data_IF_227916309585
#
_entry.id   IF_227916309585
#
_cell.length_a   1.000
_cell.length_b   1.000
_cell.length_c   1.000
_cell.angle_alpha   90.00
_cell.angle_beta   90.00
_cell.angle_gamma   90.00
#
_symmetry.space_group_name_H-M   'P 1'
#
loop_
_entity.id
_entity.type
_entity.pdbx_description
1 polymer ?
#
# COMPACT_ATOMS: atom_id res chain seq x y z
N UNK A 1 -22.59 -23.95 -39.14
CA UNK A 1 -22.85 -24.54 -37.10
C UNK A 1 -21.66 -24.90 -36.48
N UNK A 2 -21.26 -24.29 -35.35
CA UNK A 2 -19.61 -24.15 -34.52
C UNK A 2 -19.79 -25.29 -33.97
N UNK A 3 -18.64 -26.14 -33.80
CA UNK A 3 -18.85 -27.12 -33.02
C UNK A 3 -17.68 -26.80 -31.77
N UNK A 4 -17.38 -27.27 -30.33
CA UNK A 4 -16.12 -26.99 -29.30
C UNK A 4 -15.88 -28.49 -29.05
N UNK A 5 -14.65 -28.46 -28.73
CA UNK A 5 -14.12 -29.69 -28.33
C UNK A 5 -14.71 -29.34 -26.68
N UNK A 6 -15.19 -30.69 -26.01
CA UNK A 6 -14.83 -30.11 -24.48
C UNK A 6 -13.43 -30.74 -23.95
N UNK A 7 -13.21 -30.12 -22.86
CA UNK A 7 -11.80 -29.85 -22.57
C UNK A 7 -11.94 -31.10 -21.40
N UNK A 8 -12.86 -31.80 -20.62
CA UNK A 8 -12.97 -32.80 -19.87
C UNK A 8 -12.48 -34.35 -20.72
N UNK A 9 -13.00 -34.26 -21.96
CA UNK A 9 -13.48 -35.97 -22.33
C UNK A 9 -13.13 -35.88 -23.71
N UNK A 10 -13.00 -34.73 -24.52
CA UNK A 10 -12.07 -34.47 -25.74
C UNK A 10 -13.46 -35.01 -26.66
N UNK A 11 -14.71 -34.77 -26.30
CA UNK A 11 -15.83 -34.83 -27.22
C UNK A 11 -15.99 -33.77 -28.02
N UNK A 12 -16.68 -33.72 -29.39
CA UNK A 12 -17.32 -32.57 -29.86
C UNK A 12 -18.39 -32.38 -29.68
N UNK A 13 -18.66 -31.32 -29.27
CA UNK A 13 -20.21 -30.56 -28.72
C UNK A 13 -20.62 -29.54 -29.38
N UNK A 14 -22.31 -29.36 -29.42
CA UNK A 14 -22.37 -28.05 -29.86
C UNK A 14 -22.05 -27.03 -29.14
N UNK A 15 -21.59 -25.88 -29.60
CA UNK A 15 -21.38 -24.66 -28.82
C UNK A 15 -22.53 -23.81 -28.13
N UNK A 16 -23.90 -24.66 -28.48
CA UNK A 16 -25.10 -24.71 -27.67
C UNK A 16 -25.74 -25.45 -26.22
N UNK A 17 -24.98 -26.12 -26.63
CA UNK A 17 -25.12 -27.08 -25.02
C UNK A 17 -24.87 -27.05 -23.81
N UNK A 18 -25.24 -26.80 -22.66
CA UNK A 18 -25.22 -26.15 -21.15
C UNK A 18 -24.03 -27.47 -21.08
N UNK A 19 -23.81 -28.35 -21.11
CA UNK A 19 -23.02 -29.47 -20.70
C UNK A 19 -22.80 -30.73 -21.66
N UNK A 20 -21.63 -31.27 -21.55
CA UNK A 20 -21.08 -31.92 -22.51
C UNK A 20 -21.97 -33.43 -22.27
N UNK A 21 -22.60 -33.75 -22.83
CA UNK A 21 -23.14 -35.47 -23.47
C UNK A 21 -22.53 -36.54 -22.44
N UNK A 22 -21.19 -36.96 -22.89
CA UNK A 22 -20.37 -37.80 -22.74
C UNK A 22 -19.86 -37.76 -20.63
N UNK A 23 -19.31 -36.43 -20.37
CA UNK A 23 -19.05 -36.53 -19.20
C UNK A 23 -19.54 -35.34 -18.26
N UNK A 24 -21.03 -35.22 -18.18
CA UNK A 24 -21.54 -34.07 -17.71
C UNK A 24 -21.02 -33.03 -17.96
N UNK A 25 -19.97 -32.34 -18.34
CA UNK A 25 -19.06 -31.01 -17.73
C UNK A 25 -19.43 -30.24 -18.28
N UNK A 26 -19.36 -28.50 -17.54
CA UNK A 26 -20.50 -27.27 -18.07
C UNK A 26 -19.67 -26.83 -18.46
N UNK A 27 -20.52 -26.65 -20.06
CA UNK A 27 -19.69 -25.85 -21.47
C UNK A 27 -19.79 -24.27 -21.11
N UNK A 28 -20.80 -23.78 -20.25
CA UNK A 28 -20.72 -22.36 -19.96
C UNK A 28 -19.35 -21.95 -19.47
N UNK A 29 -18.66 -22.77 -18.78
CA UNK A 29 -17.46 -22.04 -18.15
C UNK A 29 -15.98 -22.06 -18.90
N UNK A 30 -16.34 -22.15 -20.22
CA UNK A 30 -15.36 -22.29 -21.48
C UNK A 30 -15.67 -21.23 -22.38
N UNK A 31 -17.05 -21.08 -22.01
CA UNK A 31 -17.70 -19.36 -23.36
C UNK A 31 -17.18 -18.46 -22.36
N UNK A 32 -17.47 -18.66 -21.35
CA UNK A 32 -17.37 -17.48 -20.13
C UNK A 32 -15.66 -17.33 -20.03
N UNK A 33 -15.12 -17.27 -20.43
CA UNK A 33 -13.60 -16.28 -20.15
C UNK A 33 -14.08 -14.96 -20.50
N UNK A 34 -14.67 -14.22 -19.78
CA UNK A 34 -14.36 -12.63 -19.33
C UNK A 34 -13.39 -12.05 -20.01
N UNK A 35 -12.90 -11.67 -21.05
CA UNK A 35 -12.04 -10.95 -21.55
C UNK A 35 -11.89 -9.44 -20.83
N UNK A 36 -12.50 -9.61 -19.37
CA UNK A 36 -11.83 -8.63 -18.97
C UNK A 36 -10.68 -7.96 -18.89
N UNK A 37 -9.47 -7.47 -19.67
CA UNK A 37 -8.36 -7.03 -19.18
C UNK A 37 -8.38 -6.01 -18.13
N UNK A 38 -8.76 -6.56 -17.21
CA UNK A 38 -8.07 -5.99 -16.04
C UNK A 38 -6.72 -5.33 -15.88
N UNK A 39 -6.78 -3.89 -16.40
CA UNK A 39 -5.36 -3.36 -16.90
C UNK A 39 -5.59 -2.86 -15.01
N UNK A 40 -4.78 -4.59 -14.75
CA UNK A 40 -3.65 -3.75 -13.19
C UNK A 40 -2.75 -2.76 -13.70
N UNK A 41 -2.64 -1.42 -13.44
CA UNK A 41 -1.54 -0.59 -13.34
C UNK A 41 -0.81 -0.64 -12.14
N UNK A 42 0.09 -1.77 -12.87
CA UNK A 42 1.50 -1.76 -12.55
C UNK A 42 2.12 -1.66 -13.80
N UNK A 43 2.40 -0.26 -14.01
CA UNK A 43 3.45 0.14 -14.41
C UNK A 43 5.08 0.23 -13.67
N UNK A 44 5.71 -0.91 -13.61
CA UNK A 44 6.70 -1.17 -13.37
C UNK A 44 7.33 -0.31 -14.70
N UNK A 45 7.13 0.83 -15.29
CA UNK A 45 8.11 1.53 -15.58
C UNK A 45 9.30 1.68 -14.89
N UNK A 46 10.13 1.36 -15.49
CA UNK A 46 12.09 1.37 -14.65
C UNK A 46 12.47 2.29 -15.20
N UNK A 47 11.79 3.33 -14.75
CA UNK A 47 12.20 5.04 -14.76
C UNK A 47 12.67 4.95 -13.39
N UNK A 48 14.30 5.15 -12.88
CA UNK A 48 14.62 5.00 -12.00
C UNK A 48 13.99 6.40 -10.82
N UNK A 49 13.70 7.63 -11.82
CA UNK A 49 13.16 8.90 -11.48
C UNK A 49 12.01 8.23 -10.60
N UNK A 50 11.10 7.89 -10.80
CA UNK A 50 9.76 7.09 -9.81
C UNK A 50 10.14 6.77 -8.49
N UNK A 51 10.74 5.49 -8.69
CA UNK A 51 11.63 5.40 -7.29
C UNK A 51 12.45 6.28 -6.54
N UNK A 52 13.15 6.99 -7.04
CA UNK A 52 13.88 8.42 -6.39
C UNK A 52 12.92 9.66 -5.92
N UNK A 53 11.55 9.92 -6.88
CA UNK A 53 10.55 10.52 -6.08
C UNK A 53 10.02 10.15 -4.99
N UNK A 54 9.37 9.07 -4.90
CA UNK A 54 9.41 7.90 -3.58
C UNK A 54 10.33 8.31 -2.55
N UNK A 55 11.37 8.66 -2.84
CA UNK A 55 12.31 8.95 -1.50
C UNK A 55 12.03 9.89 -1.05
N UNK A 56 12.29 10.64 -1.81
CA UNK A 56 12.35 12.31 -2.10
C UNK A 56 10.40 12.79 -0.97
N UNK A 57 9.94 12.11 -1.41
CA UNK A 57 8.62 12.51 -0.95
C UNK A 57 8.52 11.67 0.30
N UNK A 58 8.89 10.86 0.92
CA UNK A 58 8.45 10.12 2.20
C UNK A 58 9.91 10.58 2.83
N UNK A 59 10.45 10.72 2.34
CA UNK A 59 11.71 12.17 3.16
C UNK A 59 11.19 13.33 3.68
N UNK A 60 10.66 13.96 2.92
CA UNK A 60 10.04 14.62 3.23
C UNK A 60 8.83 14.81 4.38
N UNK A 61 7.71 13.93 3.78
CA UNK A 61 6.83 13.80 4.98
C UNK A 61 7.91 13.38 5.88
N UNK A 62 8.23 12.69 6.33
CA UNK A 62 9.08 12.32 7.81
C UNK A 62 9.55 12.92 8.24
N UNK A 63 9.63 14.54 7.92
CA UNK A 63 10.28 15.58 7.63
C UNK A 63 9.53 16.54 8.90
N UNK A 64 8.18 17.07 8.02
CA UNK A 64 7.33 17.73 8.41
C UNK A 64 6.04 17.21 9.34
N UNK A 65 5.95 15.86 9.40
CA UNK A 65 5.18 15.22 10.54
C UNK A 65 5.44 15.59 12.39
N UNK A 66 6.57 14.76 12.46
CA UNK A 66 7.64 14.96 13.35
C UNK A 66 7.34 16.03 14.06
N UNK A 67 7.60 17.58 13.55
CA UNK A 67 7.88 19.08 13.72
C UNK A 67 6.24 19.07 13.88
N UNK A 68 5.31 18.73 13.44
CA UNK A 68 3.83 19.55 13.36
C UNK A 68 3.78 18.84 14.59
N UNK A 69 3.71 17.26 14.76
CA UNK A 69 3.54 16.80 16.40
C UNK A 69 3.92 17.32 17.33
N UNK A 70 5.43 17.26 17.05
CA UNK A 70 6.30 18.47 18.56
C UNK A 70 5.61 19.64 18.61
N UNK A 71 4.94 20.20 18.13
CA UNK A 71 4.26 21.79 17.92
C UNK A 71 3.16 21.42 19.03
N UNK A 72 2.33 20.52 18.11
CA UNK A 72 1.09 19.90 18.32
C UNK A 72 0.47 19.78 20.29
N UNK A 73 1.86 18.80 20.09
CA UNK A 73 1.85 17.72 21.39
C UNK A 73 2.03 18.63 22.85
N UNK A 74 3.43 19.67 22.49
CA UNK A 74 3.52 20.75 23.22
C UNK A 74 2.86 21.52 23.74
N UNK A 75 2.19 22.47 22.87
CA UNK A 75 0.96 23.28 22.85
C UNK A 75 -0.46 22.06 23.80
N UNK A 76 -0.81 21.29 23.22
CA UNK A 76 -2.05 20.82 24.10
C UNK A 76 -1.38 20.27 25.55
N UNK A 77 -0.11 19.97 25.88
CA UNK A 77 0.56 19.40 26.96
C UNK A 77 0.79 20.87 27.83
N UNK A 78 1.20 21.97 27.57
CA UNK A 78 0.67 23.35 28.31
C UNK A 78 -0.60 23.64 28.79
N UNK A 79 -1.42 23.63 27.33
CA UNK A 79 -2.73 23.63 27.97
C UNK A 79 -3.23 22.47 29.17
N UNK A 80 -2.90 21.54 29.15
CA UNK A 80 -3.29 20.67 30.37
C UNK A 80 -2.46 21.05 31.56
N UNK A 81 -1.36 21.15 31.65
CA UNK A 81 -0.79 21.72 32.59
C UNK A 81 -1.68 23.12 33.38
N UNK A 82 -2.54 24.29 32.58
CA UNK A 82 -2.90 25.51 32.82
C UNK A 82 -4.63 24.92 33.37
N UNK A 83 -4.94 23.95 32.77
CA UNK A 83 -6.05 23.17 33.76
C UNK A 83 -5.69 22.68 35.44
N UNK A 84 -4.69 22.68 36.10
CA UNK A 84 -4.56 21.96 37.38
C UNK A 84 -3.78 20.38 37.22
N UNK A 85 -4.52 19.93 35.71
CA UNK A 85 -3.91 18.75 35.80
C UNK A 85 -2.77 18.38 35.33
N UNK A 86 -1.77 18.36 36.21
CA UNK A 86 -0.13 18.55 36.06
C UNK A 86 0.27 17.17 35.59
N UNK A 87 -0.26 16.35 35.99
CA UNK A 87 0.36 14.72 35.56
C UNK A 87 -0.07 14.82 34.33
N UNK A 88 -1.28 14.90 33.76
CA UNK A 88 -1.32 14.39 32.29
C UNK A 88 -0.83 15.54 31.20
N UNK A 89 -0.47 16.68 31.72
CA UNK A 89 0.08 17.91 30.53
C UNK A 89 1.95 17.64 30.47
N UNK A 90 2.09 16.95 31.74
CA UNK A 90 3.88 17.16 31.42
C UNK A 90 4.17 15.54 30.99
N UNK A 91 3.26 14.56 30.96
CA UNK A 91 3.41 13.14 30.23
C UNK A 91 3.14 13.39 29.19
N UNK A 92 2.40 14.14 28.35
CA UNK A 92 2.37 14.40 26.87
C UNK A 92 3.11 15.32 26.00
N UNK A 93 3.66 16.26 27.22
CA UNK A 93 5.19 16.48 26.85
C UNK A 93 5.87 15.44 26.33
N UNK A 94 6.10 14.77 27.78
CA UNK A 94 7.34 13.87 27.38
C UNK A 94 7.64 13.09 26.78
N UNK A 95 6.20 12.27 25.72
CA UNK A 95 6.00 11.95 25.00
C UNK A 95 6.18 12.22 23.80
N UNK A 96 5.92 13.73 23.58
CA UNK A 96 6.27 14.11 22.66
C UNK A 96 7.38 14.87 22.28
N UNK A 97 8.49 14.35 23.11
CA UNK A 97 10.00 14.96 23.17
C UNK A 97 10.60 13.39 22.83
N UNK A 98 10.07 12.67 23.10
CA UNK A 98 10.48 11.35 23.14
C UNK A 98 10.67 10.35 21.44
N UNK A 99 9.23 10.78 21.22
CA UNK A 99 8.58 10.51 19.75
C UNK A 99 9.55 11.23 19.04
N UNK A 100 9.60 12.51 19.21
CA UNK A 100 10.39 13.53 18.26
C UNK A 100 11.75 13.59 18.12
N UNK A 101 12.61 13.56 19.45
CA UNK A 101 13.97 12.68 19.28
C UNK A 101 14.09 11.21 18.36
N UNK A 102 13.78 9.94 18.75
CA UNK A 102 13.28 9.14 18.34
C UNK A 102 13.28 8.83 16.84
N UNK A 103 11.89 9.94 16.38
CA UNK A 103 11.92 10.24 15.18
C UNK A 103 12.82 11.35 13.95
N UNK A 104 13.45 11.71 14.64
CA UNK A 104 14.51 12.75 14.39
C UNK A 104 16.06 11.39 14.08
N UNK A 105 15.88 10.83 14.84
CA UNK A 105 17.15 9.96 14.55
C UNK A 105 17.01 8.90 13.47
N UNK A 106 15.72 8.26 13.57
CA UNK A 106 15.42 7.53 12.44
C UNK A 106 15.67 8.32 10.67
N UNK A 107 15.22 9.19 10.90
CA UNK A 107 14.97 10.24 9.68
C UNK A 107 16.73 10.23 9.27
N UNK A 108 17.23 10.96 10.23
CA UNK A 108 18.84 11.39 9.78
C UNK A 108 19.22 9.39 9.65
N UNK A 109 19.11 8.80 9.99
CA UNK A 109 19.96 7.27 10.35
C UNK A 109 19.78 6.90 8.53
N UNK A 110 18.24 6.90 8.07
CA UNK A 110 17.87 6.88 6.67
C UNK A 110 18.46 7.86 5.61
N UNK A 111 19.13 9.22 5.93
CA UNK A 111 19.13 9.94 4.99
C UNK A 111 20.84 9.43 4.80
N UNK A 112 21.48 8.60 5.72
CA UNK A 112 22.61 8.43 5.39
C UNK A 112 22.75 7.20 5.14
N UNK A 113 21.91 6.52 5.30
CA UNK A 113 21.83 5.18 4.40
C UNK A 113 21.85 5.14 2.98
N UNK A 114 20.53 6.03 2.76
CA UNK A 114 20.51 6.68 1.76
C UNK A 114 21.41 7.23 0.71
N UNK A 115 22.03 8.00 1.24
CA UNK A 115 23.28 8.85 0.94
C UNK A 115 24.67 7.71 0.41
N UNK A 116 24.80 6.53 1.24
CA UNK A 116 26.34 5.69 1.06
C UNK A 116 25.30 5.02 0.23
N UNK A 117 24.09 4.42 -0.14
CA UNK A 117 23.43 3.76 -1.22
C UNK A 117 24.04 4.73 -2.62
N UNK A 118 23.50 5.34 -2.90
CA UNK A 118 23.75 6.86 -3.81
C UNK A 118 25.28 6.95 -4.38
N UNK A 119 26.35 6.79 -3.42
CA UNK A 119 28.09 6.57 -3.48
C UNK A 119 28.52 5.80 -4.32
#
# INVERSE_FOLDING_TARGET
MGLIFCSECGEKVSEFADKCIKCGFPLYKQIFKPSIEYKKSSNTQSDNGMIIAGYIVSFFSLFVFPIVFLIAGVTIGILNISKGEKGHGTAQIVISILFGTIGMFLSFLSLIFNLFSAL
#
